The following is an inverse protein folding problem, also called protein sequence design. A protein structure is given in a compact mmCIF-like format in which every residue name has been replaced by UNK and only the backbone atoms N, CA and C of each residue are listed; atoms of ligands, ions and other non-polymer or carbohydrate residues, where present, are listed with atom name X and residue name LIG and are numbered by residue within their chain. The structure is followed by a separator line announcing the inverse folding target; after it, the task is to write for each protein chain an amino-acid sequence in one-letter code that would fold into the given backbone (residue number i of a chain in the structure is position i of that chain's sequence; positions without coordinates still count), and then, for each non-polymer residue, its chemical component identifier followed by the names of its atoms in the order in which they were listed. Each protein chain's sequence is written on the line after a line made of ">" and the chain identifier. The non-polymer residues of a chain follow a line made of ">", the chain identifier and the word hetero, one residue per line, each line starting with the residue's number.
data_IF_789958611635
#
_entry.id   IF_789958611635
#
_cell.length_a   1.000
_cell.length_b   1.000
_cell.length_c   1.000
_cell.angle_alpha   90.00
_cell.angle_beta   90.00
_cell.angle_gamma   90.00
#
_symmetry.space_group_name_H-M   'P 1'
#
loop_
_entity.id
_entity.type
_entity.pdbx_description
1 polymer ?
#
# COMPACT_ATOMS: atom_id res chain seq x y z
N UNK A 1 -25.61 41.47 -31.68
CA UNK A 1 -26.11 40.15 -31.38
C UNK A 1 -24.63 39.29 -31.01
N UNK A 2 -24.92 39.21 -29.63
CA UNK A 2 -24.28 38.67 -28.71
C UNK A 2 -24.23 36.86 -28.42
N UNK A 3 -23.16 36.41 -29.12
CA UNK A 3 -23.73 34.97 -28.98
C UNK A 3 -23.42 34.24 -27.50
N UNK A 4 -24.46 34.04 -26.61
CA UNK A 4 -24.47 33.07 -25.52
C UNK A 4 -24.35 31.62 -25.72
N UNK A 5 -22.39 31.58 -24.97
CA UNK A 5 -22.34 30.27 -24.86
C UNK A 5 -22.82 29.46 -23.47
N UNK A 6 -23.40 28.25 -24.09
CA UNK A 6 -23.82 27.81 -23.13
C UNK A 6 -23.14 27.27 -21.84
N UNK A 7 -23.33 27.61 -20.28
CA UNK A 7 -23.11 27.30 -19.49
C UNK A 7 -23.13 25.36 -19.56
N UNK A 8 -21.95 24.90 -19.49
CA UNK A 8 -20.86 23.62 -19.01
C UNK A 8 -21.24 23.35 -17.46
N UNK A 9 -22.46 22.35 -17.04
CA UNK A 9 -21.80 22.10 -15.72
C UNK A 9 -20.85 21.72 -15.06
N UNK A 10 -20.09 22.02 -14.65
CA UNK A 10 -18.93 21.10 -13.53
C UNK A 10 -19.87 20.70 -12.81
N UNK A 11 -19.70 19.42 -13.02
CA UNK A 11 -20.09 18.53 -11.82
C UNK A 11 -19.43 17.36 -11.67
N UNK A 12 -18.26 17.15 -11.18
CA UNK A 12 -17.24 16.60 -10.87
C UNK A 12 -17.06 16.34 -9.58
N UNK A 13 -18.01 16.59 -8.72
CA UNK A 13 -18.43 15.76 -7.68
C UNK A 13 -18.89 14.24 -7.77
N UNK A 14 -17.76 12.98 -8.09
CA UNK A 14 -18.40 11.45 -7.67
C UNK A 14 -18.05 12.03 -6.52
N UNK A 15 -19.25 12.11 -5.72
CA UNK A 15 -19.93 11.81 -4.26
C UNK A 15 -19.26 9.75 -3.81
N UNK A 16 -18.05 10.14 -3.06
CA UNK A 16 -17.26 8.59 -2.59
C UNK A 16 -18.11 7.67 -1.82
N UNK A 17 -19.35 8.34 -0.94
CA UNK A 17 -20.20 7.77 -0.30
C UNK A 17 -20.93 6.53 -0.42
N UNK A 18 -20.80 5.95 -1.47
CA UNK A 18 -22.06 5.06 -2.37
C UNK A 18 -21.51 3.46 -2.44
N UNK A 19 -19.81 3.21 -1.99
CA UNK A 19 -19.46 1.97 -2.00
C UNK A 19 -20.24 1.70 -0.59
N UNK A 20 -21.33 0.49 -0.48
CA UNK A 20 -21.43 -0.34 0.26
C UNK A 20 -20.15 -1.19 1.40
N UNK A 21 -19.63 -0.80 2.15
CA UNK A 21 -18.50 -1.77 2.55
C UNK A 21 -19.06 -2.38 3.37
N UNK A 22 -19.42 -3.63 3.60
CA UNK A 22 -20.04 -4.42 4.54
C UNK A 22 -18.77 -4.26 5.93
N UNK A 23 -19.30 -3.59 6.92
CA UNK A 23 -18.70 -3.29 8.20
C UNK A 23 -18.13 -4.98 9.29
N UNK A 24 -17.18 -5.10 8.71
CA UNK A 24 -16.49 -6.21 9.66
C UNK A 24 -15.97 -5.79 11.22
N UNK A 25 -16.22 -5.75 12.03
CA UNK A 25 -15.91 -5.23 13.25
C UNK A 25 -14.25 -5.50 13.23
N UNK A 26 -14.05 -4.13 13.06
CA UNK A 26 -12.61 -3.95 13.44
C UNK A 26 -11.86 -3.89 14.81
N UNK A 27 -11.97 -5.36 15.26
CA UNK A 27 -10.80 -5.14 16.52
C UNK A 27 -9.96 -3.73 16.82
N UNK A 28 -10.35 -3.32 17.77
CA UNK A 28 -9.59 -2.08 18.35
C UNK A 28 -8.14 -2.22 17.82
N UNK A 29 -7.66 -1.22 16.99
CA UNK A 29 -6.06 -1.40 16.60
C UNK A 29 -5.18 -1.16 17.53
N UNK A 30 -4.59 -2.02 17.59
CA UNK A 30 -3.55 -1.89 18.40
C UNK A 30 -2.26 -1.03 18.13
N UNK A 31 -1.83 0.24 18.81
CA UNK A 31 -1.08 1.30 18.57
C UNK A 31 0.01 0.32 17.87
N UNK A 32 0.21 0.79 17.16
CA UNK A 32 1.26 -0.05 16.50
C UNK A 32 2.00 1.69 14.99
N UNK A 33 3.10 1.97 15.48
CA UNK A 33 3.42 3.00 14.55
C UNK A 33 4.55 2.01 13.30
N UNK A 34 4.08 2.34 12.26
CA UNK A 34 4.41 1.56 10.71
C UNK A 34 5.87 1.78 10.46
N UNK A 35 6.08 2.69 10.87
CA UNK A 35 8.33 3.01 11.16
C UNK A 35 8.89 3.62 11.88
N UNK A 36 10.13 3.47 12.28
CA UNK A 36 11.12 4.00 13.84
C UNK A 36 10.84 5.25 13.69
N UNK A 37 10.55 5.73 15.13
CA UNK A 37 11.03 7.44 14.80
C UNK A 37 12.66 7.65 14.21
N UNK A 38 13.22 7.45 14.52
CA UNK A 38 14.41 7.52 13.46
C UNK A 38 14.67 7.07 12.54
N UNK A 39 14.82 7.38 11.22
CA UNK A 39 15.22 6.92 10.28
C UNK A 39 16.59 6.32 10.36
N UNK A 40 16.57 5.10 10.13
CA UNK A 40 18.09 4.40 9.66
C UNK A 40 18.61 4.18 8.46
N UNK A 41 17.81 3.11 7.92
CA UNK A 41 17.58 2.89 5.93
C UNK A 41 16.30 2.23 5.97
N UNK A 42 15.88 1.79 4.58
CA UNK A 42 14.83 1.60 4.41
C UNK A 42 14.41 0.07 5.13
N UNK A 43 15.12 -0.68 5.03
CA UNK A 43 15.31 -2.49 5.24
C UNK A 43 14.64 -2.29 6.77
N UNK A 44 15.15 -1.74 7.53
CA UNK A 44 14.86 -1.79 9.23
C UNK A 44 13.38 -0.70 9.36
N UNK A 45 12.97 0.08 8.31
CA UNK A 45 11.94 0.54 8.15
C UNK A 45 10.53 -0.42 7.64
N UNK A 46 10.98 -1.12 6.82
CA UNK A 46 9.88 -2.36 5.83
C UNK A 46 9.82 -3.44 7.30
N UNK A 47 11.26 -3.93 7.60
CA UNK A 47 11.27 -4.84 8.68
C UNK A 47 9.94 -4.64 9.79
N UNK A 48 9.62 -3.23 10.13
CA UNK A 48 8.80 -2.40 11.57
C UNK A 48 7.82 -2.38 10.74
N UNK A 49 7.65 -2.14 9.81
CA UNK A 49 6.56 -2.44 8.94
C UNK A 49 5.27 -3.30 8.76
N UNK A 50 6.70 -4.52 8.40
CA UNK A 50 6.25 -5.62 8.56
C UNK A 50 5.78 -6.17 10.00
N UNK A 51 6.00 -6.11 10.83
CA UNK A 51 6.19 -6.07 11.82
C UNK A 51 4.59 -5.44 12.49
N UNK A 52 3.90 -4.47 12.00
CA UNK A 52 2.91 -3.69 12.61
C UNK A 52 2.00 -4.10 11.72
N UNK A 53 2.64 -4.38 10.52
CA UNK A 53 1.01 -4.75 9.59
C UNK A 53 0.65 -6.44 10.13
N UNK A 54 1.57 -7.08 10.07
CA UNK A 54 1.03 -8.25 10.66
C UNK A 54 0.31 -8.63 11.82
N UNK A 55 0.68 -7.61 12.76
CA UNK A 55 0.19 -7.23 14.32
C UNK A 55 -1.48 -6.77 13.96
N UNK A 56 -1.55 -6.08 12.81
CA UNK A 56 -2.51 -5.47 12.91
C UNK A 56 -4.00 -6.20 12.49
N UNK A 57 -3.12 -6.54 11.42
CA UNK A 57 -4.31 -7.62 10.11
C UNK A 57 -4.20 -9.20 10.48
N UNK A 58 -3.68 -9.62 11.31
CA UNK A 58 -3.26 -11.39 11.33
C UNK A 58 -2.99 -12.06 10.04
N UNK A 59 -2.68 -11.27 8.43
CA UNK A 59 -2.17 -11.40 7.84
C UNK A 59 -1.54 -10.66 7.14
N UNK A 60 -0.27 -10.95 5.72
CA UNK A 60 0.49 -10.10 5.79
C UNK A 60 0.86 -10.43 3.78
N UNK A 61 1.03 -9.91 3.09
CA UNK A 61 1.75 -10.30 2.14
C UNK A 61 3.62 -10.31 2.09
N UNK A 62 4.03 -11.20 1.56
CA UNK A 62 5.62 -10.78 1.65
C UNK A 62 6.09 -9.60 1.03
N UNK A 63 6.39 -8.89 1.87
CA UNK A 63 7.65 -7.83 1.63
C UNK A 63 8.85 -8.10 1.19
N UNK A 64 9.25 -7.36 0.31
CA UNK A 64 10.83 -6.93 0.05
C UNK A 64 11.49 -6.62 0.96
N UNK A 65 12.29 -6.53 1.98
CA UNK A 65 13.27 -6.23 3.16
C UNK A 65 14.25 -5.23 2.24
N UNK A 66 14.10 -3.98 1.96
CA UNK A 66 15.73 -3.70 1.18
C UNK A 66 15.13 -2.62 0.72
N UNK A 67 16.26 -1.59 -0.10
CA UNK A 67 15.79 -0.43 -0.94
C UNK A 67 15.04 -0.55 -2.14
N UNK A 68 14.00 -0.39 -2.56
CA UNK A 68 13.20 -0.04 -3.86
C UNK A 68 14.21 -0.37 -5.21
N UNK A 69 15.38 -0.04 -4.95
CA UNK A 69 16.32 0.40 -6.17
C UNK A 69 16.64 -1.31 -6.16
N UNK A 70 16.96 -2.00 -4.47
CA UNK A 70 17.25 -3.50 -4.59
C UNK A 70 16.02 -4.44 -5.78
N UNK A 71 15.22 -3.87 -4.38
CA UNK A 71 13.98 -4.68 -5.12
C UNK A 71 13.37 -4.76 -6.74
N UNK A 72 13.72 -3.54 -7.91
CA UNK A 72 13.79 -3.74 -9.20
C UNK A 72 14.93 -4.33 -9.53
N UNK A 73 16.11 -4.44 -9.17
CA UNK A 73 17.17 -5.47 -9.47
C UNK A 73 17.11 -6.64 -9.53
N UNK A 74 16.57 -7.33 -8.26
CA UNK A 74 16.00 -8.74 -8.24
C UNK A 74 14.69 -9.36 -8.76
N UNK A 75 13.29 -7.72 -9.34
CA UNK A 75 12.57 -7.88 -10.20
C UNK A 75 13.08 -8.20 -11.83
N UNK A 76 14.06 -6.84 -11.91
CA UNK A 76 14.66 -7.32 -13.48
C UNK A 76 15.88 -8.40 -13.73
N UNK A 77 16.73 -8.11 -13.10
CA UNK A 77 17.94 -8.50 -13.77
C UNK A 77 18.43 -9.87 -13.45
N UNK A 78 17.10 -10.82 -13.07
CA UNK A 78 17.55 -12.33 -12.78
C UNK A 78 17.90 -12.94 -14.46
N UNK A 79 18.75 -13.88 -14.42
CA UNK A 79 19.42 -14.52 -15.51
C UNK A 79 18.39 -14.78 -15.90
N UNK A 80 17.47 -15.90 -15.30
CA UNK A 80 16.64 -16.72 -15.62
C UNK A 80 14.90 -15.74 -16.55
N UNK A 81 14.78 -15.55 -17.19
CA UNK A 81 13.81 -15.02 -17.68
C UNK A 81 12.34 -15.10 -17.31
N UNK A 82 12.20 -16.62 -16.39
CA UNK A 82 10.81 -16.57 -16.42
C UNK A 82 11.13 -16.28 -14.81
N UNK A 83 11.79 -16.34 -14.00
CA UNK A 83 11.78 -15.19 -12.80
C UNK A 83 11.73 -14.56 -12.57
N UNK A 84 11.72 -13.69 -13.76
CA UNK A 84 11.40 -12.02 -13.74
C UNK A 84 10.03 -11.78 -13.39
N UNK A 85 9.39 -10.65 -12.43
CA UNK A 85 8.68 -10.29 -12.04
C UNK A 85 8.28 -9.21 -11.86
N UNK A 86 7.45 -8.03 -12.19
CA UNK A 86 7.42 -6.94 -11.63
C UNK A 86 7.18 -6.70 -10.10
N UNK A 87 7.99 -5.53 -9.99
CA UNK A 87 7.93 -4.73 -8.34
C UNK A 87 6.15 -4.48 -8.48
N UNK A 88 5.22 -3.81 -6.86
CA UNK A 88 4.58 -3.62 -6.71
C UNK A 88 4.73 -2.63 -5.55
N UNK A 89 4.81 -1.53 -6.14
CA UNK A 89 5.10 -0.85 -4.85
C UNK A 89 3.53 -0.57 -3.99
N UNK A 90 3.37 -0.28 -2.82
CA UNK A 90 2.47 -0.39 -1.90
C UNK A 90 2.80 0.51 -1.05
N UNK A 91 1.46 2.01 -1.16
CA UNK A 91 2.15 3.25 -0.34
C UNK A 91 0.92 3.02 0.61
N UNK A 92 1.51 2.90 1.58
CA UNK A 92 0.11 2.72 2.96
C UNK A 92 0.03 4.31 3.87
N UNK A 93 -0.72 4.84 3.71
CA UNK A 93 -1.10 5.49 5.06
C UNK A 93 -2.17 5.34 5.98
N UNK A 94 -1.29 5.23 6.93
CA UNK A 94 -1.98 4.72 8.29
C UNK A 94 -3.41 5.31 9.09
N UNK A 95 -3.31 7.09 8.85
CA UNK A 95 -4.43 7.56 9.02
C UNK A 95 -5.82 7.72 8.12
N UNK A 96 -5.64 6.91 6.73
CA UNK A 96 -6.39 6.61 5.86
C UNK A 96 -7.61 5.50 6.21
N UNK A 97 -8.85 5.40 6.15
CA UNK A 97 -9.63 4.34 6.72
C UNK A 97 -9.77 3.51 5.52
N UNK A 98 -10.05 4.10 4.53
CA UNK A 98 -10.19 3.00 3.03
C UNK A 98 -8.25 2.29 2.82
N UNK A 99 -6.86 2.59 3.23
CA UNK A 99 -6.21 2.07 3.48
C UNK A 99 -6.14 0.76 4.45
N UNK A 100 -6.88 1.24 5.77
CA UNK A 100 -7.19 -0.30 6.49
C UNK A 100 -8.33 -1.29 6.39
N UNK A 101 -8.90 -0.47 4.95
CA UNK A 101 -10.57 -1.47 4.97
C UNK A 101 -9.87 -2.04 3.58
N UNK A 102 -8.87 -1.45 2.55
CA UNK A 102 -8.19 -2.35 1.76
C UNK A 102 -7.30 -3.50 2.19
N UNK A 103 -6.68 -3.20 3.36
CA UNK A 103 -5.92 -4.23 3.82
C UNK A 103 -6.41 -5.13 4.58
N UNK A 104 -7.68 -4.86 5.18
CA UNK A 104 -8.39 -5.69 5.72
C UNK A 104 -9.02 -7.20 4.67
N UNK A 105 -10.03 -6.69 3.73
CA UNK A 105 -10.82 -7.06 2.55
C UNK A 105 -10.03 -7.48 1.61
N UNK A 106 -9.00 -6.87 1.06
CA UNK A 106 -8.55 -7.13 -0.20
C UNK A 106 -6.69 -7.69 0.14
N UNK A 107 -6.17 -6.56 0.52
CA UNK A 107 -4.43 -7.10 0.53
C UNK A 107 -3.66 -8.17 1.26
N UNK A 108 -4.49 -8.34 2.11
CA UNK A 108 -4.81 -9.20 3.29
C UNK A 108 -5.52 -10.70 2.90
N UNK A 109 -6.50 -10.93 1.92
CA UNK A 109 -7.51 -12.20 1.39
C UNK A 109 -6.14 -12.92 1.16
N UNK A 110 -6.49 -14.28 1.21
CA UNK A 110 -5.31 -15.36 1.24
C UNK A 110 -5.02 -15.55 -0.91
N UNK A 111 -6.19 -15.68 -1.11
CA UNK A 111 -5.79 -15.23 -2.85
C UNK A 111 -4.97 -14.10 -3.46
N UNK A 112 -5.33 -12.93 -2.86
CA UNK A 112 -4.63 -11.65 -2.98
C UNK A 112 -2.78 -12.22 -2.87
N UNK A 113 -2.72 -12.70 -1.36
CA UNK A 113 -1.35 -12.64 -1.29
C UNK A 113 -0.14 -13.94 -1.77
N UNK A 114 -1.76 -14.78 -1.80
CA UNK A 114 -0.75 -15.82 -2.67
C UNK A 114 -0.05 -15.86 -4.50
N UNK A 115 -1.25 -15.22 -4.86
CA UNK A 115 -0.85 -14.30 -6.34
C UNK A 115 0.12 -13.43 -6.21
N UNK A 116 0.58 -12.64 -5.31
CA UNK A 116 1.96 -11.53 -5.22
C UNK A 116 2.55 -12.33 -4.85
N UNK A 117 2.80 -13.25 -3.91
CA UNK A 117 4.05 -14.00 -3.83
C UNK A 117 4.32 -14.61 -4.99
N UNK A 118 3.42 -15.09 -5.69
CA UNK A 118 4.27 -15.62 -6.97
C UNK A 118 4.71 -14.82 -8.25
N UNK A 119 3.77 -13.70 -7.91
CA UNK A 119 3.75 -12.81 -9.15
C UNK A 119 4.15 -11.67 -9.43
N UNK A 120 5.03 -11.31 -8.26
CA UNK A 120 5.56 -9.74 -7.68
C UNK A 120 6.16 -9.70 -6.61
N UNK A 121 7.30 -8.64 -6.63
CA UNK A 121 7.93 -8.27 -5.88
C UNK A 121 7.35 -7.37 -4.89
N UNK A 122 6.45 -7.22 -4.02
CA UNK A 122 5.71 -5.78 -3.05
C UNK A 122 6.65 -5.72 -2.42
N UNK A 123 7.18 -4.31 -2.58
CA UNK A 123 7.64 -3.24 -1.71
C UNK A 123 7.14 -2.25 -1.25
N UNK A 124 6.69 -2.42 0.01
CA UNK A 124 6.31 -1.45 1.11
C UNK A 124 6.71 -0.11 1.55
N UNK A 125 5.58 1.12 1.16
CA UNK A 125 6.57 2.70 2.16
C UNK A 125 5.15 3.23 2.63
N UNK A 126 5.55 3.36 3.99
CA UNK A 126 4.71 4.07 4.72
C UNK A 126 5.10 5.44 4.84
N UNK A 127 3.68 6.38 4.45
CA UNK A 127 4.24 7.94 4.02
C UNK A 127 3.09 8.71 5.12
N UNK A 128 3.15 7.94 6.41
CA UNK A 128 2.18 8.80 7.58
C UNK A 128 2.78 9.97 7.89
N UNK A 129 3.72 9.24 8.07
CA UNK A 129 4.74 10.93 8.91
C UNK A 129 5.47 11.61 7.46
N UNK A 130 5.28 13.01 8.04
CA UNK A 130 5.94 13.83 6.27
C UNK A 130 7.35 13.37 5.89
N UNK A 131 7.63 13.22 7.01
CA UNK A 131 9.49 12.79 6.92
C UNK A 131 9.63 11.92 6.06
N UNK A 132 8.60 11.07 5.93
CA UNK A 132 9.20 9.64 5.13
C UNK A 132 8.33 9.81 3.93
N UNK A 133 7.91 10.64 3.15
CA UNK A 133 7.35 11.34 1.54
C UNK A 133 8.68 11.94 0.88
N UNK A 134 9.70 12.13 1.78
CA UNK A 134 10.78 13.05 0.90
C UNK A 134 11.90 12.17 0.88
N UNK A 135 11.91 10.71 1.00
CA UNK A 135 13.16 9.64 1.37
C UNK A 135 13.30 9.56 0.17
#
# INVERSE_FOLDING_TARGET
>A
MSIKTPDTPDNNTVDDEDYFIPSTPSSPLTPCTPFPKEYLNEATCIESFHKCFEQRYNACPVFYVGSLQKACKQAFDSELIKERRPVLVYIHYDKSIFSNIFCQNIFCSTIIIDYLRENYIVWPWDVTLESNKNV
#
